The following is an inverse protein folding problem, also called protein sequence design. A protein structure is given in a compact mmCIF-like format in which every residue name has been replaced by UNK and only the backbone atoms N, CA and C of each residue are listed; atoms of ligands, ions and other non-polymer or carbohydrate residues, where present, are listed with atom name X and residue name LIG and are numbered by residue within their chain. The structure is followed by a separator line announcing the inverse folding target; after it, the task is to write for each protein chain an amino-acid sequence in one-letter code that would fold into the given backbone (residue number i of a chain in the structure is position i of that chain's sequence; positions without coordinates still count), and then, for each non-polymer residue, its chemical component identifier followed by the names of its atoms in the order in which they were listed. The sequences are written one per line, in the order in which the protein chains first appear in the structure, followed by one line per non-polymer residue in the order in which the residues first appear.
data_IF_050118056740
#
_entry.id   IF_050118056740
#
_cell.length_a   1.000
_cell.length_b   1.000
_cell.length_c   1.000
_cell.angle_alpha   90.00
_cell.angle_beta   90.00
_cell.angle_gamma   90.00
#
_symmetry.space_group_name_H-M   'P 1'
#
loop_
_entity.id
_entity.type
_entity.pdbx_description
1 polymer ?
#
# COMPACT_ATOMS: atom_id res chain seq x y z
N UNK A 1 -13.97 -9.33 -12.24
CA UNK A 1 -14.20 -9.69 -11.01
C UNK A 1 -14.36 -8.11 -10.54
N UNK A 2 -15.28 -8.18 -9.27
CA UNK A 2 -15.74 -6.94 -9.34
C UNK A 2 -15.23 -5.65 -8.90
N UNK A 3 -13.52 -5.98 -8.53
CA UNK A 3 -12.49 -4.57 -8.84
C UNK A 3 -11.69 -4.61 -9.90
N UNK A 4 -12.62 -5.59 -11.04
CA UNK A 4 -11.56 -5.23 -12.35
C UNK A 4 -11.49 -3.75 -12.68
N UNK A 5 -10.36 -3.29 -13.31
CA UNK A 5 -9.80 -1.60 -13.63
C UNK A 5 -10.46 -0.52 -12.62
N UNK A 6 -10.30 -1.12 -12.14
CA UNK A 6 -10.65 0.36 -10.51
C UNK A 6 -8.95 0.26 -10.00
N UNK A 7 -9.67 1.86 -9.96
CA UNK A 7 -8.31 2.52 -8.79
C UNK A 7 -8.52 2.43 -7.03
N UNK A 8 -7.56 1.50 -6.60
CA UNK A 8 -7.59 1.41 -5.35
C UNK A 8 -6.65 2.19 -4.24
N UNK A 9 -7.04 2.62 -2.87
CA UNK A 9 -6.18 3.14 -2.36
C UNK A 9 -6.30 1.72 -1.03
N UNK A 10 -5.30 1.51 -0.73
CA UNK A 10 -4.63 0.60 0.52
C UNK A 10 -4.01 1.17 1.68
N UNK A 11 -5.15 1.02 2.89
CA UNK A 11 -4.47 1.75 3.91
C UNK A 11 -4.02 1.12 5.19
N UNK A 12 -3.03 0.95 5.15
CA UNK A 12 -2.07 0.09 6.60
C UNK A 12 -2.03 0.87 7.85
N UNK A 13 -1.49 0.62 8.61
CA UNK A 13 -1.29 1.34 10.42
C UNK A 13 -0.27 1.97 10.41
N UNK A 14 0.99 1.97 9.47
CA UNK A 14 2.34 3.00 9.44
C UNK A 14 1.73 4.39 9.32
N UNK A 15 3.02 5.15 9.94
CA UNK A 15 2.84 6.70 10.23
C UNK A 15 2.53 7.00 8.57
N UNK A 16 2.90 6.49 7.60
CA UNK A 16 2.45 7.20 6.16
C UNK A 16 0.90 7.45 5.69
N UNK A 17 0.68 6.15 6.45
CA UNK A 17 -1.53 6.56 6.44
C UNK A 17 -1.63 8.55 6.42
N UNK A 18 -0.96 9.07 7.07
CA UNK A 18 -1.48 10.22 7.25
C UNK A 18 -1.95 10.82 5.77
N UNK A 19 -0.62 10.37 4.73
CA UNK A 19 -0.84 11.49 3.48
C UNK A 19 -2.10 10.57 2.24
N UNK A 20 -2.63 9.69 2.86
CA UNK A 20 -4.12 9.40 2.76
C UNK A 20 -4.70 10.18 3.17
N UNK A 21 -4.76 10.60 4.19
CA UNK A 21 -5.93 11.51 5.21
C UNK A 21 -6.10 12.99 4.32
N UNK A 22 -4.16 13.65 4.16
CA UNK A 22 -4.27 14.51 3.29
C UNK A 22 -4.45 14.57 2.05
N UNK A 23 -3.93 13.86 1.09
CA UNK A 23 -4.75 13.67 -0.08
C UNK A 23 -6.40 13.27 -0.04
N UNK A 24 -7.24 12.59 0.57
CA UNK A 24 -8.53 13.34 0.67
C UNK A 24 -9.17 14.14 1.24
N UNK A 25 -8.20 14.65 2.19
CA UNK A 25 -8.50 16.54 2.53
C UNK A 25 -8.50 17.34 1.69
N UNK A 26 -7.05 17.27 0.44
CA UNK A 26 -7.09 17.87 -1.61
C UNK A 26 -8.02 17.02 -2.21
N UNK A 27 -8.99 16.95 -2.08
CA UNK A 27 -9.95 15.80 -2.70
C UNK A 27 -9.83 15.03 -3.77
N UNK A 28 -8.51 13.90 -4.07
CA UNK A 28 -8.30 13.14 -4.14
C UNK A 28 -8.85 12.04 -3.73
N UNK A 29 -9.18 11.28 -4.98
CA UNK A 29 -10.56 10.09 -4.38
C UNK A 29 -10.01 8.68 -5.50
N UNK A 30 -10.52 7.75 -4.60
CA UNK A 30 -10.50 6.40 -5.46
C UNK A 30 -11.62 5.62 -5.49
N UNK A 31 -11.73 4.37 -6.74
CA UNK A 31 -12.60 3.94 -6.86
C UNK A 31 -12.96 2.72 -5.68
N UNK A 32 -11.75 2.50 -5.09
CA UNK A 32 -12.19 1.49 -3.89
C UNK A 32 -11.33 2.13 -2.69
N UNK A 33 -11.80 1.72 -1.45
CA UNK A 33 -10.74 1.94 -0.74
C UNK A 33 -10.49 0.88 0.51
N UNK A 34 -9.09 0.03 0.67
CA UNK A 34 -9.32 -1.34 1.33
C UNK A 34 -8.61 -0.85 2.37
N UNK A 35 -8.72 -1.65 3.77
CA UNK A 35 -7.81 -1.46 4.85
C UNK A 35 -7.40 -2.22 5.13
N UNK A 36 -6.48 -2.46 5.83
CA UNK A 36 -5.89 -3.86 6.78
C UNK A 36 -6.08 -3.50 8.45
N UNK A 37 -6.26 -4.53 8.61
CA UNK A 37 -6.60 -5.27 10.34
C UNK A 37 -7.39 -3.84 10.69
N UNK A 38 -6.78 -3.51 11.95
CA UNK A 38 -7.57 -2.46 12.47
C UNK A 38 -7.31 -0.50 11.92
N UNK A 39 -7.04 -0.60 10.44
CA UNK A 39 -7.25 0.37 10.08
C UNK A 39 -8.57 0.87 9.98
N UNK A 40 -9.42 0.23 9.61
CA UNK A 40 -11.07 -0.24 9.85
C UNK A 40 -11.60 0.66 11.23
N UNK A 41 -10.91 0.75 12.04
CA UNK A 41 -11.46 1.66 13.03
C UNK A 41 -11.41 3.45 12.93
N UNK A 42 -10.70 3.51 12.04
CA UNK A 42 -10.50 4.85 11.32
C UNK A 42 -10.90 5.31 10.22
N UNK A 43 -10.67 4.37 8.96
CA UNK A 43 -10.97 5.09 7.84
C UNK A 43 -12.31 4.21 7.54
N UNK A 44 -13.07 4.78 6.82
CA UNK A 44 -14.34 4.67 5.47
C UNK A 44 -13.58 3.64 4.69
N UNK A 45 -13.65 2.32 4.23
CA UNK A 45 -13.76 1.34 3.25
C UNK A 45 -14.50 0.86 2.84
N UNK A 46 -14.28 -0.21 1.61
CA UNK A 46 -15.10 -1.06 0.74
C UNK A 46 -15.50 -2.12 0.88
N UNK A 47 -13.87 -2.82 1.72
CA UNK A 47 -13.14 -4.09 2.09
C UNK A 47 -12.55 -3.70 2.70
N UNK A 48 -12.00 -4.72 3.85
CA UNK A 48 -10.79 -5.31 4.49
C UNK A 48 -10.28 -6.43 4.67
N UNK A 49 -8.94 -6.19 4.67
CA UNK A 49 -7.98 -7.99 4.75
C UNK A 49 -7.67 -7.77 6.40
N UNK A 50 -7.83 -9.06 6.78
CA UNK A 50 -7.17 -9.34 8.23
C UNK A 50 -7.18 -10.78 7.82
N UNK A 51 -6.44 -11.34 8.07
CA UNK A 51 -6.17 -13.11 8.05
C UNK A 51 -5.35 -13.72 8.80
N UNK A 52 -5.25 -12.62 9.95
CA UNK A 52 -5.70 -13.71 11.43
C UNK A 52 -7.26 -13.96 11.37
N UNK A 53 -7.53 -15.28 12.27
CA UNK A 53 -8.58 -15.82 12.41
C UNK A 53 -9.22 -14.51 13.49
N UNK A 54 -10.48 -14.57 13.36
CA UNK A 54 -11.01 -14.00 14.16
C UNK A 54 -11.08 -14.03 16.02
N UNK A 55 -11.28 -15.39 16.03
CA UNK A 55 -10.83 -15.27 17.68
C UNK A 55 -9.41 -15.13 18.19
N UNK A 56 -8.81 -14.64 17.29
CA UNK A 56 -7.01 -13.78 17.91
C UNK A 56 -7.47 -12.33 18.55
N UNK A 57 -8.71 -11.95 17.85
CA UNK A 57 -9.10 -10.66 18.47
C UNK A 57 -10.09 -10.75 19.31
N UNK A 58 -10.91 -11.78 19.30
CA UNK A 58 -12.05 -11.99 20.37
C UNK A 58 -11.93 -12.96 21.12
N UNK A 59 -11.18 -13.41 21.17
CA UNK A 59 -10.64 -14.59 22.50
C UNK A 59 -9.65 -14.70 22.94
N UNK A 60 -8.68 -13.65 22.49
CA UNK A 60 -7.30 -13.71 23.31
C UNK A 60 -6.62 -12.16 22.91
N UNK A 61 -5.36 -12.07 23.65
CA UNK A 61 -5.03 -10.32 23.63
C UNK A 61 -3.64 -10.84 22.53
N UNK A 62 -4.01 -11.77 21.70
CA UNK A 62 -2.40 -11.87 20.77
C UNK A 62 -2.18 -10.91 19.68
N UNK A 63 -3.87 -10.08 19.01
CA UNK A 63 -3.79 -8.75 18.23
C UNK A 63 -3.21 -7.84 18.68
N UNK A 64 -2.46 -7.59 20.23
CA UNK A 64 -2.08 -7.00 20.87
C UNK A 64 -2.71 -5.59 21.14
N UNK A 65 -1.96 -4.03 20.46
CA UNK A 65 -3.14 -3.39 20.86
C UNK A 65 -4.13 -2.68 19.76
N UNK A 66 -4.07 -3.53 18.87
CA UNK A 66 -5.46 -3.80 17.97
C UNK A 66 -7.01 -4.21 18.91
N UNK A 67 -6.58 -5.94 19.45
CA UNK A 67 -7.13 -6.30 20.60
C UNK A 67 -8.80 -5.54 20.94
N UNK A 68 -8.46 -4.76 21.40
CA UNK A 68 -10.06 -4.02 22.37
C UNK A 68 -10.43 -2.96 21.21
N UNK A 69 -10.40 -2.42 20.07
CA UNK A 69 -10.94 -1.66 18.92
C UNK A 69 -11.20 -2.63 18.17
N UNK A 70 -10.38 -4.01 18.12
CA UNK A 70 -11.08 -4.87 16.96
C UNK A 70 -12.25 -5.77 17.20
N UNK A 71 -12.57 -6.25 18.60
CA UNK A 71 -13.48 -6.16 19.45
C UNK A 71 -14.45 -6.23 19.74
N UNK A 72 -14.61 -4.51 19.47
CA UNK A 72 -15.64 -3.93 19.26
C UNK A 72 -16.29 -3.49 18.35
N UNK A 73 -15.38 -3.90 17.22
CA UNK A 73 -16.08 -3.17 15.61
C UNK A 73 -16.60 -4.65 15.13
N UNK A 74 -15.58 -5.77 14.70
CA UNK A 74 -15.78 -6.47 13.78
C UNK A 74 -17.33 -7.49 14.00
N UNK A 75 -18.21 -7.27 15.50
CA UNK A 75 -19.21 -8.00 15.01
C UNK A 75 -20.23 -6.80 14.67
N UNK A 76 -19.75 -5.70 14.21
CA UNK A 76 -20.71 -4.99 13.96
C UNK A 76 -20.35 -3.88 12.19
N UNK A 77 -19.14 -4.60 12.06
CA UNK A 77 -18.64 -3.82 10.60
C UNK A 77 -19.48 -4.56 9.74
N UNK A 78 -19.57 -3.32 8.92
CA UNK A 78 -20.70 -3.62 7.33
C UNK A 78 -20.18 -4.05 6.17
N UNK A 79 -18.58 -3.71 6.10
CA UNK A 79 -18.31 -4.16 4.64
C UNK A 79 -17.18 -5.20 4.74
N UNK A 80 -17.21 -6.08 3.47
CA UNK A 80 -16.19 -7.56 3.52
C UNK A 80 -14.90 -7.57 3.94
N UNK A 81 -14.93 -8.16 5.10
CA UNK A 81 -13.64 -8.46 5.73
C UNK A 81 -12.87 -9.90 5.09
N UNK A 82 -11.68 -9.83 4.43
CA UNK A 82 -11.42 -11.10 3.48
C UNK A 82 -10.53 -11.72 5.05
N UNK A 83 -10.60 -12.92 5.37
CA UNK A 83 -10.09 -13.87 6.26
C UNK A 83 -9.42 -15.49 5.80
N UNK A 84 -8.90 -16.00 6.60
CA UNK A 84 -8.31 -17.45 6.82
C UNK A 84 -9.60 -18.18 7.03
N UNK A 85 -10.40 -17.64 8.36
CA UNK A 85 -11.52 -18.51 8.25
C UNK A 85 -12.91 -17.40 8.18
N UNK A 86 -14.30 -18.02 8.73
CA UNK A 86 -15.21 -17.86 8.80
C UNK A 86 -15.32 -18.13 10.22
N UNK A 87 -16.06 -16.52 10.97
CA UNK A 87 -16.48 -16.86 12.41
C UNK A 87 -18.43 -15.96 12.20
N UNK A 88 -18.90 -16.94 13.23
CA UNK A 88 -20.49 -16.43 12.97
C UNK A 88 -20.47 -15.01 14.29
N UNK A 89 -19.64 -14.97 14.80
CA UNK A 89 -19.35 -13.81 15.80
C UNK A 89 -19.37 -12.63 14.75
N UNK A 90 -18.87 -12.88 13.01
CA UNK A 90 -18.08 -11.63 12.68
C UNK A 90 -18.98 -11.90 11.10
N UNK A 91 -20.12 -11.36 10.65
CA UNK A 91 -20.47 -11.90 10.03
C UNK A 91 -20.85 -11.86 8.80
N UNK A 92 -18.95 -10.69 8.42
CA UNK A 92 -18.75 -10.11 7.22
C UNK A 92 -17.35 -10.43 6.78
N UNK A 93 -16.73 -11.55 7.28
CA UNK A 93 -15.85 -12.17 7.17
C UNK A 93 -16.77 -12.89 5.84
N UNK A 94 -15.73 -12.73 4.36
CA UNK A 94 -14.99 -13.77 3.81
C UNK A 94 -14.26 -14.10 3.41
N UNK A 95 -14.21 -15.74 3.08
CA UNK A 95 -12.81 -16.30 3.21
C UNK A 95 -11.96 -15.88 1.83
N UNK A 96 -10.42 -15.48 2.29
CA UNK A 96 -10.07 -15.11 1.41
C UNK A 96 -10.05 -16.39 0.51
N UNK A 97 -9.94 -16.14 -1.45
CA UNK A 97 -10.00 -16.96 -1.95
C UNK A 97 -8.37 -17.46 -2.62
N UNK A 98 -7.90 -18.12 -1.57
CA UNK A 98 -6.19 -18.26 -1.60
C UNK A 98 -6.19 -19.23 -3.19
N UNK A 99 -6.87 -20.39 -3.41
CA UNK A 99 -6.69 -21.48 -4.21
C UNK A 99 -6.42 -20.99 -5.58
N UNK A 100 -7.66 -19.96 -5.90
CA UNK A 100 -7.28 -19.30 -6.91
C UNK A 100 -6.42 -18.11 -7.15
N UNK A 101 -6.60 -17.43 -6.18
CA UNK A 101 -5.60 -16.66 -6.20
C UNK A 101 -3.77 -17.10 -6.30
N UNK A 102 -3.75 -18.42 -5.54
CA UNK A 102 -2.01 -19.06 -5.82
C UNK A 102 -2.30 -19.61 -7.26
N UNK A 103 -3.70 -19.84 -7.89
CA UNK A 103 -3.48 -20.77 -8.97
C UNK A 103 -3.27 -19.62 -10.23
N UNK A 104 -4.00 -18.51 -10.05
CA UNK A 104 -3.86 -17.43 -11.23
C UNK A 104 -2.44 -17.01 -11.24
N UNK A 105 -1.80 -16.42 -10.23
CA UNK A 105 -0.75 -15.78 -10.04
C UNK A 105 0.19 -16.96 -10.10
N UNK A 106 0.53 -17.52 -9.37
CA UNK A 106 1.16 -18.95 -9.70
C UNK A 106 2.40 -18.74 -8.66
N UNK A 107 1.91 -18.37 -7.54
CA UNK A 107 3.08 -17.96 -6.34
C UNK A 107 2.18 -18.07 -5.00
N UNK A 108 2.60 -18.64 -4.32
CA UNK A 108 2.23 -19.15 -2.88
C UNK A 108 3.17 -18.28 -1.33
N UNK A 109 3.60 -17.36 -1.88
CA UNK A 109 4.80 -16.46 -1.40
C UNK A 109 3.91 -15.60 -0.07
N UNK A 110 3.45 -15.93 0.83
CA UNK A 110 2.76 -14.69 1.65
C UNK A 110 3.41 -15.12 3.19
N UNK A 111 3.73 -13.58 3.99
CA UNK A 111 3.78 -13.77 4.80
C UNK A 111 3.35 -12.45 5.71
N UNK A 112 2.64 -12.03 5.29
CA UNK A 112 1.70 -10.94 5.89
C UNK A 112 0.41 -10.42 5.35
N UNK A 113 -0.39 -9.98 6.01
CA UNK A 113 -1.96 -9.46 5.64
C UNK A 113 -1.78 -8.55 4.15
N UNK A 114 -0.55 -7.43 4.27
CA UNK A 114 -0.65 -6.72 3.34
C UNK A 114 -0.30 -7.44 1.64
N UNK A 115 0.66 -8.40 1.48
CA UNK A 115 0.84 -9.12 0.55
C UNK A 115 -0.79 -9.77 0.52
N UNK A 116 -1.27 -10.47 1.08
CA UNK A 116 -2.71 -11.25 0.80
C UNK A 116 -3.50 -10.04 0.00
N UNK A 117 -3.26 -8.65 0.84
CA UNK A 117 -4.18 -7.43 -0.37
C UNK A 117 -3.23 -7.25 -1.95
N UNK A 118 -2.06 -6.78 -1.79
CA UNK A 118 -1.76 -6.64 -3.10
C UNK A 118 -1.85 -8.13 -3.93
N UNK A 119 -1.97 -9.51 -3.71
CA UNK A 119 -1.93 -10.53 -4.14
C UNK A 119 -3.61 -10.78 -5.40
N UNK A 120 -4.38 -9.92 -4.03
CA UNK A 120 -5.88 -10.36 -4.69
C UNK A 120 -6.13 -9.10 -5.57
N UNK A 121 -5.52 -7.50 -5.03
CA UNK A 121 -5.08 -6.61 -6.38
C UNK A 121 -5.22 -7.12 -7.56
N UNK A 122 -3.88 -7.72 -7.80
CA UNK A 122 -3.35 -8.78 -9.01
C UNK A 122 -4.47 -9.64 -9.74
N UNK A 123 -4.96 -10.43 -8.49
CA UNK A 123 -5.81 -12.01 -9.07
C UNK A 123 -7.33 -10.73 -9.46
N UNK A 124 -7.78 -9.66 -9.46
CA UNK A 124 -8.74 -8.85 -9.61
C UNK A 124 -8.72 -8.12 -10.98
N UNK A 125 -7.02 -7.81 -10.91
CA UNK A 125 -6.87 -7.16 -12.40
C UNK A 125 -7.36 -5.38 -11.68
N UNK A 126 -7.17 -4.87 -11.05
CA UNK A 126 -7.16 -3.74 -10.66
C UNK A 126 -6.28 -2.76 -11.86
N UNK A 127 -6.80 -1.40 -11.77
CA UNK A 127 -6.24 -0.75 -12.90
C UNK A 127 -5.20 -0.13 -12.12
N UNK A 128 -4.87 0.15 -11.01
CA UNK A 128 -3.84 1.29 -9.65
C UNK A 128 -3.92 0.36 -8.55
N UNK A 129 -3.31 0.56 -8.00
CA UNK A 129 -3.05 0.38 -6.46
C UNK A 129 -1.88 1.23 -5.63
N UNK A 130 -2.89 2.26 -4.97
CA UNK A 130 -1.80 3.18 -4.46
C UNK A 130 -1.79 2.68 -2.46
N UNK A 131 -0.28 2.68 -1.81
CA UNK A 131 -0.78 2.23 -0.97
C UNK A 131 0.00 3.26 0.15
N UNK A 132 -0.74 3.26 1.18
CA UNK A 132 -0.46 4.13 2.44
C UNK A 132 -0.35 3.19 3.93
N UNK A 133 0.29 3.65 4.60
CA UNK A 133 0.58 3.63 6.07
C UNK A 133 1.51 1.50 5.86
N UNK A 134 2.00 1.83 4.58
CA UNK A 134 2.67 0.30 4.67
C UNK A 134 4.32 0.80 4.69
N UNK A 135 4.97 1.16 5.94
CA UNK A 135 6.09 1.42 6.28
C UNK A 135 7.14 0.45 6.47
N UNK A 136 7.09 -0.67 7.19
CA UNK A 136 7.62 -1.50 7.73
C UNK A 136 9.13 -1.20 8.26
N UNK A 137 8.61 0.07 9.36
CA UNK A 137 9.79 0.80 9.95
C UNK A 137 9.57 0.43 11.03
N UNK A 138 9.81 -0.89 11.61
CA UNK A 138 9.31 -1.48 13.00
C UNK A 138 11.24 -1.16 13.72
N UNK A 139 10.99 -0.13 14.58
CA UNK A 139 12.66 -0.22 15.24
C UNK A 139 12.53 -1.16 16.28
N UNK A 140 11.65 -2.20 16.66
CA UNK A 140 12.11 -3.18 17.90
C UNK A 140 11.51 -4.68 17.04
N UNK A 141 11.54 -4.61 15.29
CA UNK A 141 11.86 -5.90 15.23
C UNK A 141 11.76 -5.82 13.62
N UNK A 142 13.48 -5.65 13.25
CA UNK A 142 13.95 -5.09 12.28
C UNK A 142 13.34 -5.99 11.49
N UNK A 143 13.73 -7.60 11.42
CA UNK A 143 13.69 -9.03 10.54
C UNK A 143 12.29 -9.01 10.52
N UNK A 144 11.80 -8.86 11.47
CA UNK A 144 10.07 -9.41 11.11
C UNK A 144 9.47 -8.11 10.04
N UNK A 145 10.23 -6.92 10.16
CA UNK A 145 9.79 -5.69 9.34
C UNK A 145 10.86 -6.09 7.96
N UNK A 146 12.13 -6.16 7.97
CA UNK A 146 12.14 -6.39 6.48
C UNK A 146 11.95 -7.68 5.48
N UNK A 147 11.79 -9.11 6.30
CA UNK A 147 11.03 -9.98 5.70
C UNK A 147 9.15 -9.99 5.42
N UNK A 148 8.67 -8.55 5.64
CA UNK A 148 7.71 -8.41 5.34
C UNK A 148 7.76 -7.66 3.97
N UNK A 149 8.35 -6.40 4.28
CA UNK A 149 8.76 -5.30 3.10
C UNK A 149 9.06 -6.27 2.04
N UNK A 150 10.26 -7.25 2.15
CA UNK A 150 10.49 -8.04 0.78
C UNK A 150 9.20 -9.09 0.56
N UNK A 151 8.31 -9.26 0.71
CA UNK A 151 7.19 -10.30 0.50
C UNK A 151 6.33 -8.90 -0.44
N UNK A 152 6.10 -8.15 0.35
CA UNK A 152 4.58 -7.23 -0.62
C UNK A 152 5.97 -6.48 -2.23
N UNK A 153 6.97 -6.23 -1.29
CA UNK A 153 7.52 -5.63 -2.89
C UNK A 153 7.52 -6.81 -3.87
N UNK A 154 7.98 -8.10 -3.98
CA UNK A 154 7.86 -9.03 -4.73
C UNK A 154 6.48 -9.51 -5.20
N UNK A 155 5.46 -9.06 -4.84
CA UNK A 155 3.73 -8.77 -5.35
C UNK A 155 3.87 -7.61 -5.95
N UNK A 156 4.10 -6.41 -5.64
CA UNK A 156 4.22 -5.32 -6.13
C UNK A 156 4.71 -5.06 -7.57
N UNK A 157 6.17 -6.10 -7.63
CA UNK A 157 6.64 -6.19 -8.87
C UNK A 157 6.06 -7.38 -9.75
N UNK A 158 5.18 -8.32 -9.34
CA UNK A 158 3.77 -8.79 -10.04
C UNK A 158 2.66 -7.71 -10.45
N UNK A 159 2.87 -7.17 -9.51
CA UNK A 159 1.73 -6.11 -10.25
C UNK A 159 1.78 -5.19 -11.60
N UNK A 160 3.29 -4.85 -11.29
CA UNK A 160 4.05 -3.58 -12.49
C UNK A 160 4.10 -4.39 -13.36
N UNK A 161 4.58 -5.83 -13.65
CA UNK A 161 4.04 -7.07 -14.83
C UNK A 161 3.10 -7.22 -15.18
N UNK A 162 2.23 -7.34 -14.99
CA UNK A 162 0.66 -7.40 -15.26
C UNK A 162 0.29 -6.11 -15.78
N UNK A 163 1.05 -4.69 -15.64
CA UNK A 163 0.26 -3.84 -16.11
C UNK A 163 0.05 -2.82 -14.98
N UNK A 164 -0.19 -3.57 -14.26
CA UNK A 164 -1.12 -2.09 -12.93
C UNK A 164 0.01 -1.49 -12.31
N UNK A 165 -0.67 0.11 -12.38
CA UNK A 165 -0.12 1.15 -11.45
C UNK A 165 0.13 0.61 -10.01
N UNK A 166 1.45 1.46 -9.97
CA UNK A 166 1.67 1.04 -8.37
C UNK A 166 2.19 2.53 -8.12
N UNK A 167 1.32 2.77 -6.92
CA UNK A 167 2.12 4.20 -5.98
C UNK A 167 1.89 3.83 -4.50
N UNK A 168 3.03 4.38 -4.01
CA UNK A 168 3.68 4.10 -2.59
C UNK A 168 3.62 5.77 -2.48
N UNK A 169 3.09 5.90 -0.51
CA UNK A 169 3.33 7.20 -0.24
C UNK A 169 4.54 7.33 0.00
N UNK A 170 5.21 8.56 -0.09
CA UNK A 170 6.57 9.35 -0.62
C UNK A 170 7.25 9.54 0.94
N UNK A 171 6.41 8.85 2.18
CA UNK A 171 7.31 9.22 3.25
C UNK A 171 7.18 7.25 3.37
N UNK A 172 6.64 6.51 2.89
CA UNK A 172 6.61 5.19 3.59
C UNK A 172 8.51 4.32 2.89
N UNK A 173 8.85 3.32 3.69
CA UNK A 173 10.20 3.26 3.22
C UNK A 173 10.03 1.71 2.44
N UNK A 174 8.99 1.61 1.92
CA UNK A 174 8.61 0.50 0.93
C UNK A 174 8.97 0.77 -0.11
N UNK A 175 9.67 0.08 -0.82
CA UNK A 175 10.35 0.81 -2.82
C UNK A 175 11.53 1.72 -1.94
N UNK A 176 12.08 1.96 -0.98
CA UNK A 176 12.73 3.15 -0.02
C UNK A 176 12.19 4.43 -0.71
N UNK A 177 10.59 4.81 -0.99
CA UNK A 177 10.33 5.74 -1.13
C UNK A 177 10.81 7.07 -0.43
N UNK A 178 10.45 6.86 0.88
CA UNK A 178 11.08 8.16 1.71
C UNK A 178 12.56 8.44 1.57
N UNK A 179 13.34 7.71 0.59
CA UNK A 179 14.87 8.02 0.49
C UNK A 179 15.16 9.00 -0.63
N UNK A 180 15.62 10.66 -0.55
CA UNK A 180 15.85 11.46 -1.54
C UNK A 180 15.84 10.88 -2.94
N UNK A 181 15.32 11.73 -4.34
CA UNK A 181 15.41 11.17 -5.65
C UNK A 181 16.87 10.81 -5.98
N UNK A 182 17.80 11.52 -5.73
CA UNK A 182 19.15 11.76 -6.03
C UNK A 182 19.80 10.74 -4.91
N UNK A 183 19.81 9.99 -4.20
CA UNK A 183 20.35 8.95 -3.30
C UNK A 183 19.87 7.53 -3.80
N UNK A 184 18.46 7.33 -4.50
CA UNK A 184 17.91 6.02 -4.46
C UNK A 184 18.74 5.14 -5.40
N UNK A 185 19.91 5.76 -6.35
CA UNK A 185 20.38 4.60 -7.05
C UNK A 185 21.83 4.74 -6.66
N UNK A 186 21.77 3.33 -5.50
CA UNK A 186 23.46 2.77 -4.87
C UNK A 186 24.70 3.16 -6.02
N UNK A 187 25.56 3.40 -5.25
CA UNK A 187 26.59 3.96 -5.92
C UNK A 187 26.68 4.94 -6.55
N UNK A 188 25.56 5.81 -7.78
CA UNK A 188 25.55 6.61 -8.24
C UNK A 188 25.11 7.86 -7.54
N UNK A 189 25.05 7.67 -6.47
CA UNK A 189 24.67 9.10 -5.50
C UNK A 189 25.91 9.73 -4.80
N UNK A 190 27.25 8.53 -4.99
CA UNK A 190 28.14 9.08 -4.13
C UNK A 190 28.91 9.94 -5.49
N UNK A 191 28.58 10.30 -6.80
CA UNK A 191 29.33 10.93 -7.60
C UNK A 191 29.03 12.78 -7.37
N UNK A 192 29.65 13.13 -8.05
CA UNK A 192 29.90 14.83 -7.44
C UNK A 192 28.64 15.33 -8.37
N UNK A 193 28.00 15.02 -9.72
CA UNK A 193 26.76 14.80 -10.23
C UNK A 193 26.13 14.13 -9.95
N UNK A 194 25.85 13.36 -9.17
CA UNK A 194 24.15 12.21 -8.95
C UNK A 194 23.76 12.40 -10.43
N UNK A 195 23.05 10.73 -10.23
CA UNK A 195 22.67 10.12 -11.65
C UNK A 195 21.04 9.95 -10.69
N UNK A 196 19.87 10.37 -11.51
CA UNK A 196 18.42 10.28 -10.70
C UNK A 196 17.94 9.33 -11.94
N UNK A 197 17.06 8.42 -11.71
CA UNK A 197 15.71 7.78 -12.65
C UNK A 197 14.19 8.58 -12.35
N UNK A 198 13.90 8.33 -13.06
CA UNK A 198 12.31 8.98 -13.00
C UNK A 198 11.58 8.13 -14.08
N UNK A 199 10.14 7.88 -13.74
CA UNK A 199 9.43 7.27 -14.84
C UNK A 199 8.89 7.98 -15.37
N UNK A 200 8.59 7.84 -16.71
CA UNK A 200 7.83 8.74 -17.67
C UNK A 200 6.88 8.53 -17.70
N UNK A 201 5.26 8.91 -17.84
CA UNK A 201 4.33 9.19 -17.96
C UNK A 201 3.62 8.07 -18.83
N UNK A 202 4.00 7.39 -20.07
CA UNK A 202 4.00 6.10 -21.01
C UNK A 202 4.86 4.60 -20.00
N UNK A 203 5.28 5.18 -18.51
CA UNK A 203 6.04 3.63 -18.19
C UNK A 203 7.28 3.73 -18.58
N UNK A 204 8.14 4.03 -19.69
CA UNK A 204 9.34 4.23 -19.98
C UNK A 204 10.16 4.54 -18.82
N UNK A 205 11.48 4.68 -18.12
CA UNK A 205 12.33 4.95 -17.30
C UNK A 205 13.38 6.04 -17.89
N UNK A 206 14.00 7.48 -17.59
CA UNK A 206 14.75 8.09 -17.64
C UNK A 206 15.88 8.30 -16.57
N UNK A 207 16.85 8.13 -17.67
CA UNK A 207 18.01 8.37 -16.19
C UNK A 207 18.41 9.67 -16.69
N UNK A 208 19.01 11.24 -15.81
CA UNK A 208 19.30 12.11 -15.97
C UNK A 208 20.53 12.51 -14.68
N UNK A 209 21.41 13.22 -15.40
CA UNK A 209 22.45 13.93 -14.09
C UNK A 209 21.32 15.00 -13.29
N UNK A 210 21.95 15.62 -11.95
CA UNK A 210 21.21 15.80 -10.84
C UNK A 210 21.12 17.85 -11.73
N UNK A 211 22.13 17.84 -12.21
CA UNK A 211 22.49 18.83 -13.27
C UNK A 211 20.93 19.31 -14.01
N UNK A 212 20.53 18.05 -14.58
CA UNK A 212 19.91 18.09 -15.83
C UNK A 212 18.43 18.14 -15.18
N UNK A 213 18.19 17.66 -14.20
CA UNK A 213 16.41 17.53 -13.68
C UNK A 213 15.39 18.12 -14.20
N UNK A 214 15.78 19.27 -14.45
CA UNK A 214 14.26 20.61 -14.74
C UNK A 214 14.01 19.86 -16.32
N UNK A 215 15.58 20.47 -16.69
CA UNK A 215 15.39 20.22 -18.70
C UNK A 215 14.83 18.58 -18.75
N UNK A 216 14.94 17.40 -18.01
CA UNK A 216 14.33 15.97 -18.05
C UNK A 216 12.69 16.29 -17.78
N UNK A 217 12.49 17.08 -16.70
CA UNK A 217 11.30 16.94 -16.63
C UNK A 217 10.15 17.39 -17.31
N UNK A 218 10.75 18.63 -18.04
CA UNK A 218 10.13 19.19 -18.75
C UNK A 218 10.26 18.53 -20.08
N UNK A 219 11.21 18.00 -20.95
CA UNK A 219 11.21 17.31 -22.28
C UNK A 219 10.38 15.55 -22.02
N UNK A 220 9.82 15.22 -20.93
CA UNK A 220 9.36 14.02 -20.62
C UNK A 220 8.04 14.03 -20.10
N UNK A 221 7.63 15.73 -19.71
CA UNK A 221 6.30 15.74 -18.83
C UNK A 221 6.14 14.84 -17.38
N UNK A 222 7.31 14.95 -17.12
CA UNK A 222 6.98 14.14 -15.75
C UNK A 222 6.49 14.98 -14.85
N UNK A 223 5.71 14.68 -13.63
CA UNK A 223 5.14 15.38 -13.10
C UNK A 223 6.02 14.97 -11.39
N UNK A 224 6.77 16.11 -10.49
CA UNK A 224 7.17 15.76 -9.50
C UNK A 224 6.40 15.07 -8.69
N UNK A 225 6.62 14.32 -8.54
CA UNK A 225 6.09 13.22 -6.62
C UNK A 225 5.94 14.17 -5.46
N UNK A 226 5.32 15.21 -5.52
CA UNK A 226 5.31 15.75 -3.84
C UNK A 226 5.18 15.25 -2.38
N UNK A 227 5.41 15.31 -2.00
CA UNK A 227 4.67 15.26 -0.75
C UNK A 227 3.65 15.78 -0.20
N UNK A 228 2.30 15.69 -0.28
CA UNK A 228 0.73 15.40 0.32
C UNK A 228 1.15 16.49 1.40
N UNK A 229 1.06 17.91 0.97
CA UNK A 229 0.73 18.93 1.82
C UNK A 229 -0.90 19.37 2.47
N UNK A 230 -1.26 19.40 3.51
CA UNK A 230 -2.03 19.92 4.16
C UNK A 230 -2.93 21.13 3.06
N UNK A 231 -4.22 21.32 3.16
CA UNK A 231 -4.77 22.46 2.42
C UNK A 231 -4.64 23.73 3.24
N UNK A 232 -3.77 24.80 2.64
CA UNK A 232 -3.52 25.99 2.83
C UNK A 232 -4.85 27.14 2.83
N UNK A 233 -5.12 27.88 3.74
CA UNK A 233 -6.20 28.85 3.06
C UNK A 233 -5.66 29.91 2.30
N UNK A 234 -6.18 29.90 1.28
CA UNK A 234 -6.20 31.43 -0.14
C UNK A 234 -6.10 32.41 0.31
N UNK A 235 -5.28 33.43 1.10
CA UNK A 235 -5.96 34.75 0.96
C UNK A 235 -5.88 35.55 -0.69
N UNK A 236 -7.19 35.83 -0.34
CA UNK A 236 -7.61 36.49 -2.06
C UNK A 236 -6.59 37.53 -2.17
#
# INVERSE_FOLDING_TARGET
MDCQDKRVALVGLGASQVDYCIAVQNSKTWDEVWCINSAISTYKCDRAFMMDPASRYLDTEDAGYQTEVMRKLLPKFAEPIYSCELDARVPRIVEYPIEDVVKTTKSGYFNNTVAYAVAFALYSKVKEINLFGIDFSYSGNLHFAEAGRACVEFWLCKCIEAGIKVGVSPRSGLLDQNVPLNERLYGYHRLEDQKIAMPCPDGEWVVCDRSNIQETLEAYGIEQVEEEKPPEPYKG
#
